data_IF_459861342314
#
_entry.id   IF_459861342314
#
_cell.length_a   1.000
_cell.length_b   1.000
_cell.length_c   1.000
_cell.angle_alpha   90.00
_cell.angle_beta   90.00
_cell.angle_gamma   90.00
#
_symmetry.space_group_name_H-M   'P 1'
#
loop_
_entity.id
_entity.type
_entity.pdbx_description
1 polymer ?
#
# COMPACT_ATOMS: atom_id res chain seq x y z
N UNK A 1 8.67 11.36 -11.49
CA UNK A 1 7.31 10.59 -10.72
C UNK A 1 6.34 11.24 -11.06
N UNK A 2 5.57 11.07 -11.82
CA UNK A 2 3.84 11.72 -12.15
C UNK A 2 3.33 10.92 -10.78
N UNK A 3 2.79 12.32 -10.55
CA UNK A 3 1.73 12.44 -9.59
C UNK A 3 0.60 11.01 -9.62
N UNK A 4 -0.52 10.95 -8.57
CA UNK A 4 -1.18 9.76 -8.71
C UNK A 4 -2.76 10.92 -9.35
N UNK A 5 -3.06 10.56 -10.76
CA UNK A 5 -4.36 11.26 -11.23
C UNK A 5 -5.53 11.00 -10.50
N UNK A 6 -5.81 11.85 -9.42
CA UNK A 6 -7.39 11.82 -8.68
C UNK A 6 -8.13 11.07 -9.47
N UNK A 7 -8.55 10.35 -9.47
CA UNK A 7 -9.46 8.95 -9.95
C UNK A 7 -10.88 10.42 -9.97
N UNK A 8 -11.26 10.13 -11.47
CA UNK A 8 -12.49 11.09 -11.50
C UNK A 8 -13.53 10.23 -10.93
N UNK A 9 -14.31 10.78 -9.91
CA UNK A 9 -15.62 9.59 -9.64
C UNK A 9 -16.58 9.12 -10.75
N UNK A 10 -16.70 9.92 -11.88
CA UNK A 10 -17.53 9.46 -13.25
C UNK A 10 -17.08 8.34 -13.61
N UNK A 11 -15.10 8.05 -14.06
CA UNK A 11 -14.70 7.05 -14.37
C UNK A 11 -14.88 5.91 -12.91
N UNK A 12 -15.07 5.85 -11.68
CA UNK A 12 -15.05 5.13 -11.19
C UNK A 12 -16.85 4.65 -10.66
N UNK A 13 -17.49 5.73 -10.80
CA UNK A 13 -19.07 5.42 -10.99
C UNK A 13 -19.69 4.38 -12.31
N UNK A 14 -18.82 5.09 -13.19
CA UNK A 14 -19.24 4.40 -15.01
C UNK A 14 -18.55 2.70 -14.72
N UNK A 15 -17.82 2.39 -13.55
CA UNK A 15 -16.56 1.30 -13.91
C UNK A 15 -18.03 0.41 -13.01
N UNK A 16 -18.39 0.80 -11.57
CA UNK A 16 -19.32 0.01 -11.03
C UNK A 16 -20.58 -0.25 -11.37
N UNK A 17 -20.98 0.77 -12.54
CA UNK A 17 -22.58 0.34 -12.86
C UNK A 17 -22.23 -0.59 -14.04
N UNK A 18 -20.87 -0.62 -14.63
CA UNK A 18 -20.57 -1.30 -15.98
C UNK A 18 -20.82 -3.04 -14.78
N UNK A 19 -19.99 -3.16 -13.97
CA UNK A 19 -19.79 -4.77 -13.32
C UNK A 19 -21.10 -4.74 -13.12
N UNK A 20 -22.05 -4.22 -12.02
CA UNK A 20 -23.39 -3.64 -12.06
C UNK A 20 -24.50 -4.71 -12.82
N UNK A 21 -23.85 -4.13 -13.86
CA UNK A 21 -24.61 -4.65 -15.20
C UNK A 21 -24.31 -6.33 -15.06
N UNK A 22 -23.34 -6.52 -15.72
CA UNK A 22 -22.52 -7.98 -15.75
C UNK A 22 -22.70 -8.78 -14.59
N UNK A 23 -23.02 -8.26 -13.02
CA UNK A 23 -23.25 -9.37 -12.33
C UNK A 23 -24.63 -9.75 -12.12
N UNK A 24 -25.51 -9.56 -13.11
CA UNK A 24 -26.98 -9.82 -13.45
C UNK A 24 -27.57 -10.17 -15.02
N UNK A 25 -25.92 -10.67 -15.29
CA UNK A 25 -25.62 -11.64 -16.40
C UNK A 25 -25.14 -12.92 -15.79
N UNK A 26 -25.69 -14.21 -16.67
CA UNK A 26 -24.69 -15.71 -16.64
C UNK A 26 -23.45 -15.20 -17.26
N UNK A 27 -22.64 -16.41 -16.91
CA UNK A 27 -21.36 -17.66 -17.68
C UNK A 27 -22.21 -18.08 -18.52
N UNK A 28 -21.06 -18.61 -19.65
CA UNK A 28 -20.85 -19.72 -20.69
C UNK A 28 -21.45 -21.07 -19.95
N UNK A 29 -21.87 -21.19 -18.71
CA UNK A 29 -22.07 -22.56 -18.05
C UNK A 29 -23.28 -22.63 -17.61
N UNK A 30 -23.98 -20.95 -17.75
CA UNK A 30 -25.07 -20.67 -17.15
C UNK A 30 -25.61 -20.41 -15.68
N UNK A 31 -24.41 -19.84 -14.66
CA UNK A 31 -24.16 -19.49 -13.30
C UNK A 31 -24.02 -18.09 -13.45
N UNK A 32 -24.46 -17.54 -12.66
CA UNK A 32 -24.75 -16.35 -11.97
C UNK A 32 -22.97 -15.61 -11.90
N UNK A 33 -22.86 -14.41 -12.50
CA UNK A 33 -21.45 -13.85 -12.50
C UNK A 33 -21.21 -13.04 -11.07
N UNK A 34 -20.26 -13.73 -10.22
CA UNK A 34 -20.57 -13.06 -9.24
C UNK A 34 -19.55 -11.58 -9.69
N UNK A 35 -19.52 -11.01 -8.56
CA UNK A 35 -18.75 -9.66 -8.27
C UNK A 35 -17.06 -9.44 -8.01
N UNK A 36 -16.59 -10.70 -7.89
CA UNK A 36 -15.88 -10.80 -7.77
C UNK A 36 -15.22 -11.18 -9.16
N UNK A 37 -15.76 -11.96 -10.10
CA UNK A 37 -15.50 -12.63 -11.27
C UNK A 37 -15.85 -11.81 -12.38
N UNK A 38 -16.63 -10.53 -12.79
CA UNK A 38 -17.19 -9.37 -13.00
C UNK A 38 -15.54 -8.40 -12.85
N UNK A 39 -15.10 -8.29 -11.81
CA UNK A 39 -13.85 -7.61 -11.68
C UNK A 39 -12.62 -8.37 -11.88
N UNK A 40 -12.38 -9.27 -12.05
CA UNK A 40 -11.59 -10.59 -12.56
C UNK A 40 -11.42 -9.83 -13.95
N UNK A 41 -12.74 -9.85 -14.44
CA UNK A 41 -12.59 -9.72 -16.10
C UNK A 41 -12.13 -8.54 -16.64
N UNK A 42 -12.64 -7.64 -15.78
CA UNK A 42 -12.59 -6.21 -16.36
C UNK A 42 -11.34 -5.57 -16.19
N UNK A 43 -10.54 -6.20 -14.97
CA UNK A 43 -8.72 -6.59 -14.91
C UNK A 43 -7.99 -6.98 -16.20
N UNK A 44 -8.78 -8.03 -16.39
CA UNK A 44 -7.89 -8.53 -17.60
C UNK A 44 -7.84 -8.30 -18.58
N UNK A 45 -9.28 -7.92 -19.58
CA UNK A 45 -9.39 -6.54 -20.41
C UNK A 45 -8.68 -5.57 -20.36
N UNK A 46 -8.02 -5.09 -19.31
CA UNK A 46 -7.64 -3.85 -18.91
C UNK A 46 -5.78 -4.24 -19.07
N UNK A 47 -5.53 -5.17 -19.01
CA UNK A 47 -4.44 -5.67 -19.18
C UNK A 47 -3.94 -6.14 -20.46
N UNK A 48 -4.84 -6.35 -21.09
CA UNK A 48 -4.67 -7.29 -22.51
C UNK A 48 -5.10 -6.26 -23.48
N UNK A 49 -5.88 -4.62 -22.97
CA UNK A 49 -6.60 -4.16 -23.61
C UNK A 49 -7.72 -4.69 -24.57
N UNK A 50 -8.40 -3.83 -24.90
CA UNK A 50 -9.90 -4.12 -25.17
C UNK A 50 -10.67 -2.77 -26.23
N UNK A 51 -11.46 -3.37 -26.82
CA UNK A 51 -12.27 -2.35 -27.96
C UNK A 51 -14.06 -2.31 -27.24
N UNK A 52 -14.15 -1.40 -27.47
CA UNK A 52 -15.40 -1.16 -26.82
C UNK A 52 -16.15 0.03 -27.98
N UNK A 53 -17.61 -0.47 -28.16
CA UNK A 53 -18.25 0.05 -29.63
C UNK A 53 -19.07 1.25 -28.49
N UNK A 54 -18.51 2.41 -28.43
CA UNK A 54 -19.32 3.60 -27.83
C UNK A 54 -20.02 4.04 -28.90
N UNK A 55 -20.84 5.31 -28.27
CA UNK A 55 -21.34 6.24 -29.56
C UNK A 55 -20.65 7.76 -28.84
N UNK A 56 -19.94 8.52 -30.56
CA UNK A 56 -19.93 9.44 -30.37
C UNK A 56 -20.85 10.48 -29.74
N UNK A 57 -20.64 11.98 -29.65
CA UNK A 57 -21.31 12.97 -29.20
C UNK A 57 -22.72 13.37 -30.02
N UNK A 58 -22.46 13.13 -31.72
CA UNK A 58 -23.48 13.12 -32.34
C UNK A 58 -23.90 11.62 -33.02
N UNK A 59 -24.21 11.14 -31.57
CA UNK A 59 -24.70 9.92 -31.24
C UNK A 59 -24.34 8.94 -32.81
N UNK A 60 -22.99 8.78 -33.54
CA UNK A 60 -23.05 7.68 -34.26
C UNK A 60 -21.71 6.59 -33.49
N UNK A 61 -22.14 5.42 -34.05
CA UNK A 61 -21.11 4.29 -33.48
C UNK A 61 -19.69 4.45 -33.35
N UNK A 62 -18.99 4.77 -32.74
CA UNK A 62 -17.41 4.36 -32.67
C UNK A 62 -17.02 3.82 -31.97
N UNK A 63 -15.88 3.02 -32.42
CA UNK A 63 -14.93 2.23 -31.72
C UNK A 63 -13.76 2.63 -30.90
N UNK A 64 -13.22 2.48 -29.67
CA UNK A 64 -12.85 3.05 -29.04
C UNK A 64 -11.93 2.08 -28.38
N UNK A 65 -10.76 2.19 -28.58
CA UNK A 65 -9.57 1.28 -28.64
C UNK A 65 -9.29 2.00 -27.67
N UNK A 66 -9.08 0.83 -26.23
CA UNK A 66 -8.33 0.75 -25.12
C UNK A 66 -6.46 0.03 -25.10
N UNK A 67 -5.63 0.70 -24.77
CA UNK A 67 -4.49 -0.10 -25.06
C UNK A 67 -4.29 -1.18 -24.04
N UNK A 68 -3.61 -1.82 -23.59
CA UNK A 68 -2.93 -2.82 -22.95
C UNK A 68 -2.32 -1.44 -21.78
N UNK A 69 -2.93 -1.62 -20.12
CA UNK A 69 -2.61 -1.07 -19.19
C UNK A 69 -1.57 -1.75 -18.11
N UNK A 70 -0.54 -0.93 -18.42
CA UNK A 70 0.87 -1.56 -17.52
C UNK A 70 0.87 -1.61 -16.21
N UNK A 71 -0.42 -0.94 -15.64
CA UNK A 71 -0.44 -1.40 -13.94
C UNK A 71 -1.33 -2.39 -14.06
N UNK A 72 -2.00 -2.95 -14.56
CA UNK A 72 -2.89 -4.06 -14.66
C UNK A 72 -2.43 -4.95 -14.70
N UNK A 73 -1.75 -5.25 -15.77
CA UNK A 73 -0.50 -6.28 -16.28
C UNK A 73 0.31 -6.54 -14.82
N UNK A 74 0.65 -5.49 -14.19
CA UNK A 74 1.49 -5.80 -13.46
C UNK A 74 1.29 -5.57 -12.23
N UNK A 75 0.27 -5.94 -11.70
CA UNK A 75 -0.64 -6.27 -10.53
C UNK A 75 -0.97 -7.85 -10.60
N UNK A 76 -1.70 -8.03 -12.02
CA UNK A 76 -1.78 -9.32 -12.37
C UNK A 76 -0.58 -10.49 -12.09
N UNK A 77 0.39 -10.18 -12.59
CA UNK A 77 1.94 -10.62 -11.72
C UNK A 77 2.41 -10.51 -10.77
N UNK A 78 2.38 -9.44 -10.13
CA UNK A 78 2.36 -9.33 -8.74
C UNK A 78 1.55 -10.54 -7.92
N UNK A 79 0.21 -10.41 -8.17
CA UNK A 79 -0.59 -11.45 -7.64
C UNK A 79 -0.09 -13.09 -7.83
N UNK A 80 -0.26 -13.33 -9.07
CA UNK A 80 0.18 -14.59 -9.34
C UNK A 80 1.79 -14.91 -8.77
N UNK A 81 2.61 -14.01 -8.85
CA UNK A 81 4.29 -14.13 -8.36
C UNK A 81 4.18 -13.88 -6.20
N UNK A 82 3.05 -14.05 -6.08
CA UNK A 82 2.53 -13.97 -4.25
C UNK A 82 3.25 -12.93 -3.66
N UNK A 83 3.24 -11.80 -4.44
CA UNK A 83 3.91 -10.37 -3.84
C UNK A 83 2.26 -9.79 -3.39
N UNK A 84 2.39 -9.50 -1.98
CA UNK A 84 1.33 -9.20 -1.13
C UNK A 84 1.52 -7.46 -1.41
N UNK A 85 0.77 -6.63 -1.39
CA UNK A 85 0.93 -5.15 -1.82
C UNK A 85 1.24 -5.25 -0.71
N UNK A 86 2.32 -4.36 -0.42
CA UNK A 86 3.12 -3.58 0.62
C UNK A 86 1.56 -2.69 1.21
N UNK A 87 0.93 -2.72 2.57
CA UNK A 87 0.00 -2.25 2.95
C UNK A 87 0.21 -0.95 2.56
N UNK A 88 -0.50 0.04 2.05
CA UNK A 88 -0.25 1.47 1.62
C UNK A 88 0.63 1.98 2.95
N UNK A 89 1.84 2.56 2.91
CA UNK A 89 2.04 2.99 4.32
C UNK A 89 1.78 4.03 4.31
N UNK A 90 1.38 4.85 5.06
CA UNK A 90 0.97 6.23 5.70
C UNK A 90 2.66 6.52 5.91
N UNK A 91 3.78 6.48 5.12
CA UNK A 91 5.14 6.64 5.49
C UNK A 91 5.46 7.89 6.51
N UNK A 92 4.41 8.76 6.90
CA UNK A 92 5.12 9.48 7.81
C UNK A 92 4.76 9.39 8.96
N UNK A 93 4.23 8.52 9.75
CA UNK A 93 3.54 7.87 10.59
C UNK A 93 4.69 7.03 11.46
N UNK A 94 4.42 5.94 10.75
CA UNK A 94 5.77 4.98 11.06
C UNK A 94 7.30 5.43 10.97
N UNK A 95 7.81 6.00 9.73
CA UNK A 95 9.30 6.59 10.07
C UNK A 95 9.62 7.35 10.92
N UNK A 96 8.22 8.40 11.65
CA UNK A 96 8.34 9.23 12.66
C UNK A 96 8.69 8.55 13.98
N UNK A 97 8.29 7.26 14.10
CA UNK A 97 8.20 6.16 15.41
C UNK A 97 9.41 5.55 15.30
N UNK A 98 9.57 4.65 14.11
CA UNK A 98 11.12 4.40 14.14
C UNK A 98 12.13 4.78 14.65
N UNK A 99 12.45 6.37 13.98
CA UNK A 99 13.39 7.22 14.17
C UNK A 99 13.29 7.60 16.44
N UNK A 100 12.26 7.53 16.80
CA UNK A 100 12.14 8.39 18.28
C UNK A 100 12.60 6.53 19.20
N UNK A 101 11.70 5.49 18.54
CA UNK A 101 12.65 4.14 18.98
C UNK A 101 13.90 4.15 19.14
N UNK A 102 14.51 4.29 17.89
CA UNK A 102 16.13 4.94 17.93
C UNK A 102 16.88 5.71 18.67
N UNK A 103 16.28 6.75 18.97
CA UNK A 103 16.56 7.71 19.81
C UNK A 103 16.10 7.30 21.09
N UNK A 104 15.04 6.56 21.84
CA UNK A 104 15.09 5.53 22.98
C UNK A 104 15.98 5.05 23.57
N UNK A 105 16.11 4.27 22.07
CA UNK A 105 17.35 3.20 22.50
C UNK A 105 18.94 3.37 22.78
N UNK A 106 19.19 4.13 21.92
CA UNK A 106 20.45 5.59 22.30
C UNK A 106 20.81 5.79 23.07
N UNK A 107 19.42 6.24 24.05
CA UNK A 107 19.69 7.44 25.76
C UNK A 107 19.80 6.00 26.34
N UNK A 108 19.04 5.30 26.21
CA UNK A 108 19.41 4.10 27.22
C UNK A 108 20.65 3.32 27.09
N UNK A 109 21.30 3.28 26.30
CA UNK A 109 22.49 2.45 26.41
C UNK A 109 23.51 3.66 26.55
N UNK A 110 23.36 5.03 26.65
CA UNK A 110 24.23 6.20 26.97
C UNK A 110 24.23 6.18 28.75
N UNK A 111 22.95 6.03 28.51
CA UNK A 111 22.48 5.95 30.46
C UNK A 111 23.56 4.79 31.17
N UNK A 112 23.03 3.93 30.35
CA UNK A 112 23.86 2.13 31.14
C UNK A 112 25.08 2.39 30.93
N UNK A 113 25.64 3.16 30.02
CA UNK A 113 27.66 3.82 30.02
C UNK A 113 28.10 4.34 31.11
N UNK A 114 27.10 5.50 31.62
CA UNK A 114 27.24 6.77 32.28
C UNK A 114 27.26 6.02 33.65
N UNK A 115 26.28 5.03 33.62
CA UNK A 115 26.11 4.41 35.39
C UNK A 115 27.09 3.30 35.32
N UNK A 116 27.91 3.05 34.59
CA UNK A 116 28.69 1.66 34.48
C UNK A 116 30.25 2.73 34.37
N UNK A 117 30.42 3.62 34.76
CA UNK A 117 31.75 4.51 34.68
C UNK A 117 31.20 5.27 35.64
N UNK A 118 30.21 5.85 36.63
CA UNK A 118 30.33 6.28 37.65
C UNK A 118 30.23 5.15 38.46
N UNK A 119 31.12 4.21 38.96
CA UNK A 119 31.42 3.29 40.26
C UNK A 119 30.84 3.63 41.85
N UNK A 120 30.47 2.69 41.96
CA UNK A 120 29.71 3.42 43.50
C UNK A 120 30.17 4.63 44.21
N UNK A 121 29.72 5.69 44.50
CA UNK A 121 29.96 6.58 44.96
C UNK A 121 29.89 6.39 46.38
N UNK A 122 30.62 5.34 47.28
CA UNK A 122 30.22 4.86 48.73
C UNK A 122 31.02 6.45 49.57
N UNK A 123 30.44 7.59 50.50
CA UNK A 123 30.88 8.03 50.97
C UNK A 123 32.25 8.38 51.21
N UNK A 124 33.37 8.85 51.68
CA UNK A 124 34.15 8.81 52.04
C UNK A 124 34.62 8.58 53.36
N UNK A 125 35.24 7.00 53.70
CA UNK A 125 35.52 7.13 54.86
C UNK A 125 37.05 7.84 55.46
N UNK A 126 37.22 8.76 56.54
CA UNK A 126 37.67 9.08 56.91
C UNK A 126 38.72 8.16 58.18
N UNK A 127 40.08 7.65 58.19
CA UNK A 127 40.63 7.27 58.73
C UNK A 127 41.63 8.16 59.44
N UNK A 128 41.26 8.30 60.65
CA UNK A 128 42.62 9.60 61.62
C UNK A 128 43.51 8.57 61.07
N UNK A 129 45.07 8.86 61.10
CA UNK A 129 46.55 8.61 61.46
C UNK A 129 46.61 8.79 63.13
N UNK A 130 47.37 7.29 63.56
CA UNK A 130 47.06 7.44 64.62
C UNK A 130 48.35 8.75 65.24
N UNK A 131 48.15 9.15 66.29
CA UNK A 131 48.84 9.93 67.41
C UNK A 131 50.10 9.15 68.20
N UNK A 132 51.07 8.92 68.17
CA UNK A 132 52.15 8.00 68.97
C UNK A 132 51.38 8.25 70.32
#
# INVERSE_FOLDING_TARGET
>A
MAAPTKLSTKALTRYLNEMGALVHTVDDEGNPISREQALADLLWKKALGYTEMGRDDDGNRCEVVHKPEAWAMQYIFERREGKAPAAVQTEDADRIRAADKVRELARERLNKLAAAKAGPSGPPTYKPKGSA
#
